data_IF_410819613126
#
_entry.id   IF_410819613126
#
_cell.length_a   1.000
_cell.length_b   1.000
_cell.length_c   1.000
_cell.angle_alpha   90.00
_cell.angle_beta   90.00
_cell.angle_gamma   90.00
#
_symmetry.space_group_name_H-M   'P 1'
#
loop_
_entity.id
_entity.type
_entity.pdbx_description
1 polymer ?
#
# COMPACT_ATOMS: atom_id res chain seq x y z
N UNK A 1 9.45 -17.29 -21.03
CA UNK A 1 8.68 -16.76 -21.73
C UNK A 1 6.93 -17.04 -21.13
N UNK A 2 6.14 -16.18 -20.86
CA UNK A 2 4.89 -16.23 -20.09
C UNK A 2 4.13 -17.07 -20.98
N UNK A 3 3.40 -18.13 -20.22
CA UNK A 3 2.16 -18.89 -21.49
C UNK A 3 1.12 -18.44 -21.57
N UNK A 4 0.40 -18.49 -23.04
CA UNK A 4 -0.51 -17.55 -24.07
C UNK A 4 -1.63 -17.88 -23.05
N UNK A 5 -1.58 -19.09 -22.39
CA UNK A 5 -3.01 -19.21 -21.16
C UNK A 5 -3.13 -18.27 -20.11
N UNK A 6 -1.52 -18.01 -19.74
CA UNK A 6 -1.65 -17.22 -18.05
C UNK A 6 -1.66 -15.77 -18.57
N UNK A 7 -1.75 -15.29 -19.81
CA UNK A 7 -1.94 -13.75 -19.94
C UNK A 7 -3.60 -13.14 -20.35
N UNK A 8 -4.59 -14.70 -21.07
CA UNK A 8 -5.65 -14.65 -20.98
C UNK A 8 -6.63 -15.18 -19.54
N UNK A 9 -5.55 -15.69 -19.00
CA UNK A 9 -6.56 -15.83 -17.51
C UNK A 9 -6.17 -14.36 -16.83
N UNK A 10 -5.38 -14.04 -16.71
CA UNK A 10 -5.24 -12.43 -16.13
C UNK A 10 -6.16 -10.89 -16.54
N UNK A 11 -6.07 -10.94 -18.29
CA UNK A 11 -7.07 -10.73 -19.13
C UNK A 11 -8.51 -11.16 -18.42
N UNK A 12 -9.00 -12.37 -18.20
CA UNK A 12 -10.24 -12.49 -17.73
C UNK A 12 -11.09 -12.15 -16.52
N UNK A 13 -9.61 -11.56 -15.59
CA UNK A 13 -9.75 -11.75 -14.05
C UNK A 13 -9.94 -10.18 -14.31
N UNK A 14 -9.12 -9.38 -14.86
CA UNK A 14 -9.16 -8.30 -15.32
C UNK A 14 -10.60 -7.19 -15.22
N UNK A 15 -11.23 -7.88 -15.51
CA UNK A 15 -12.53 -7.97 -16.57
C UNK A 15 -13.52 -8.06 -15.13
N UNK A 16 -13.68 -8.45 -14.54
CA UNK A 16 -14.49 -8.85 -12.72
C UNK A 16 -14.75 -7.46 -12.37
N UNK A 17 -13.95 -6.89 -12.31
CA UNK A 17 -13.70 -5.88 -11.05
C UNK A 17 -12.48 -4.73 -11.14
N UNK A 18 -12.60 -3.53 -10.70
CA UNK A 18 -11.36 -2.64 -11.10
C UNK A 18 -10.20 -2.89 -10.40
N UNK A 19 -9.26 -2.64 -11.16
CA UNK A 19 -7.92 -3.76 -11.01
C UNK A 19 -6.93 -2.50 -10.21
N UNK A 20 -6.76 -2.60 -8.79
CA UNK A 20 -5.93 -1.86 -8.42
C UNK A 20 -4.10 -1.75 -8.51
N UNK A 21 -4.02 -2.94 -8.52
CA UNK A 21 -2.57 -3.33 -9.03
C UNK A 21 -1.96 -4.59 -9.57
N UNK A 22 -1.08 -5.21 -10.69
CA UNK A 22 -1.04 -5.75 -11.07
C UNK A 22 0.51 -6.20 -11.22
N UNK A 23 0.79 -7.24 -10.60
CA UNK A 23 2.45 -7.56 -10.50
C UNK A 23 2.85 -9.01 -10.76
N UNK A 24 3.90 -8.94 -12.04
CA UNK A 24 3.80 -10.05 -13.02
C UNK A 24 5.32 -10.49 -12.78
N UNK A 25 6.10 -11.58 -12.40
CA UNK A 25 7.07 -11.87 -11.94
C UNK A 25 7.52 -13.19 -13.11
N UNK A 26 8.81 -13.29 -13.33
CA UNK A 26 8.75 -14.48 -14.39
C UNK A 26 10.53 -14.86 -14.13
N UNK A 27 10.46 -15.40 -13.78
CA UNK A 27 11.70 -16.43 -13.70
C UNK A 27 12.35 -17.45 -14.80
N UNK A 28 13.83 -17.38 -15.31
CA UNK A 28 13.66 -18.12 -16.41
C UNK A 28 15.27 -19.22 -16.11
N UNK A 29 14.57 -20.69 -16.41
CA UNK A 29 14.81 -21.32 -15.32
C UNK A 29 15.87 -22.50 -16.72
N UNK A 30 16.16 -22.29 -17.86
CA UNK A 30 16.40 -22.76 -19.22
C UNK A 30 17.73 -23.21 -18.69
N UNK A 31 18.93 -22.42 -18.35
CA UNK A 31 20.12 -22.62 -17.63
C UNK A 31 20.10 -23.64 -16.31
N UNK A 32 19.43 -23.67 -15.93
CA UNK A 32 19.24 -24.93 -14.65
C UNK A 32 18.79 -26.46 -15.18
N UNK A 33 17.87 -26.04 -16.24
CA UNK A 33 17.41 -27.25 -16.74
C UNK A 33 18.48 -28.09 -17.74
N UNK A 34 19.17 -27.34 -18.45
CA UNK A 34 20.19 -27.92 -19.21
C UNK A 34 21.33 -28.64 -18.31
N UNK A 35 21.78 -27.62 -17.49
CA UNK A 35 22.82 -28.20 -16.23
C UNK A 35 22.76 -29.23 -15.52
N UNK A 36 21.08 -29.71 -14.81
CA UNK A 36 20.67 -30.49 -14.43
C UNK A 36 20.54 -31.80 -15.60
N UNK A 37 19.98 -31.86 -16.69
CA UNK A 37 19.92 -32.75 -17.81
C UNK A 37 21.34 -33.31 -18.01
N UNK A 38 22.18 -32.48 -18.13
CA UNK A 38 23.94 -32.72 -18.40
C UNK A 38 24.20 -33.64 -17.49
N UNK A 39 24.26 -33.64 -16.13
CA UNK A 39 24.35 -34.37 -15.01
C UNK A 39 24.01 -35.23 -15.00
N UNK A 40 22.54 -35.43 -15.12
CA UNK A 40 21.98 -36.69 -15.43
C UNK A 40 22.42 -37.37 -16.81
N UNK A 41 22.88 -37.45 -17.78
CA UNK A 41 23.76 -37.79 -18.66
C UNK A 41 24.71 -37.93 -18.14
N UNK A 42 25.99 -37.35 -17.65
CA UNK A 42 27.40 -37.72 -17.21
C UNK A 42 27.02 -38.82 -16.08
N UNK A 43 26.20 -38.75 -15.03
CA UNK A 43 26.13 -39.61 -14.13
C UNK A 43 25.68 -41.08 -14.76
N UNK A 44 24.47 -41.10 -15.76
CA UNK A 44 24.41 -42.56 -16.08
C UNK A 44 25.40 -42.77 -17.08
N UNK A 45 26.32 -42.55 -17.52
CA UNK A 45 27.66 -42.94 -18.18
C UNK A 45 28.65 -43.05 -17.31
N UNK A 46 29.23 -42.77 -16.25
CA UNK A 46 29.43 -43.25 -14.76
C UNK A 46 29.09 -44.68 -14.46
N UNK A 47 27.94 -45.07 -14.21
CA UNK A 47 26.79 -46.14 -13.67
C UNK A 47 27.24 -47.25 -14.89
N UNK A 48 27.30 -46.79 -16.05
CA UNK A 48 27.78 -47.89 -17.02
C UNK A 48 28.87 -47.90 -16.89
N UNK A 49 29.60 -46.99 -16.89
CA UNK A 49 31.46 -47.58 -16.53
C UNK A 49 31.77 -48.52 -15.43
N UNK A 50 30.94 -48.30 -14.11
CA UNK A 50 30.56 -48.80 -13.20
C UNK A 50 30.43 -50.13 -13.17
N UNK A 51 29.31 -50.34 -13.99
CA UNK A 51 28.65 -51.53 -14.14
C UNK A 51 29.56 -52.68 -14.88
N UNK A 52 30.35 -51.88 -16.40
CA UNK A 52 31.29 -52.40 -16.71
C UNK A 52 32.28 -53.09 -16.19
N UNK A 53 32.89 -51.92 -15.01
CA UNK A 53 33.64 -52.68 -14.01
C UNK A 53 33.57 -53.56 -13.50
N UNK A 54 32.43 -53.76 -12.87
CA UNK A 54 32.16 -55.11 -11.99
C UNK A 54 31.68 -56.53 -13.25
N UNK A 55 31.57 -56.19 -14.02
CA UNK A 55 31.37 -57.11 -15.12
C UNK A 55 32.65 -57.67 -15.86
N UNK A 56 33.14 -57.30 -15.55
CA UNK A 56 34.92 -57.37 -16.09
C UNK A 56 35.56 -57.27 -15.43
N UNK A 57 35.87 -57.44 -13.87
CA UNK A 57 36.14 -57.81 -13.03
C UNK A 57 36.55 -59.25 -11.90
N UNK A 58 37.26 -59.96 -12.40
CA UNK A 58 37.86 -61.19 -12.09
C UNK A 58 38.45 -60.84 -10.57
N UNK A 59 38.34 -59.65 -10.19
CA UNK A 59 38.81 -58.76 -8.86
C UNK A 59 38.67 -59.73 -7.38
N UNK A 60 39.46 -59.47 -6.28
CA UNK A 60 38.73 -59.89 -4.86
C UNK A 60 37.83 -59.01 -4.49
N UNK A 61 37.06 -59.77 -4.22
CA UNK A 61 35.89 -59.56 -3.26
C UNK A 61 35.78 -58.11 -2.87
N UNK A 62 36.98 -57.78 -1.54
CA UNK A 62 36.89 -55.94 -1.06
C UNK A 62 36.43 -54.94 -2.64
N UNK A 63 37.38 -55.27 -3.62
CA UNK A 63 37.22 -54.48 -5.26
C UNK A 63 35.62 -54.38 -5.01
N UNK A 64 35.08 -55.30 -4.97
CA UNK A 64 33.73 -55.92 -5.96
C UNK A 64 32.81 -54.75 -4.86
N UNK A 65 32.73 -55.00 -3.62
CA UNK A 65 32.17 -54.54 -2.97
C UNK A 65 32.21 -52.73 -2.49
N UNK A 66 33.50 -52.32 -3.06
CA UNK A 66 33.83 -50.57 -2.96
C UNK A 66 33.25 -50.33 -4.27
N UNK A 67 33.44 -51.03 -5.27
CA UNK A 67 32.44 -50.44 -6.75
C UNK A 67 31.14 -50.66 -6.47
N UNK A 68 30.37 -51.24 -5.92
CA UNK A 68 29.15 -51.51 -5.55
C UNK A 68 28.48 -50.65 -4.69
N UNK A 69 28.67 -50.26 -3.66
CA UNK A 69 28.94 -49.10 -2.63
C UNK A 69 28.88 -47.81 -3.54
N UNK A 70 30.09 -47.58 -4.56
CA UNK A 70 29.82 -46.17 -5.83
C UNK A 70 28.91 -47.00 -6.75
N UNK A 71 28.36 -47.27 -6.88
CA UNK A 71 27.47 -47.80 -7.68
C UNK A 71 26.05 -46.84 -7.10
N UNK A 72 25.69 -47.22 -6.57
CA UNK A 72 24.42 -47.17 -4.83
C UNK A 72 24.70 -45.50 -4.83
N UNK A 73 25.53 -44.46 -4.36
CA UNK A 73 25.79 -43.27 -4.60
C UNK A 73 25.45 -42.73 -5.83
N UNK A 74 26.14 -43.18 -6.89
CA UNK A 74 25.58 -42.61 -8.45
C UNK A 74 24.00 -42.63 -8.74
N UNK A 75 23.36 -44.06 -8.30
CA UNK A 75 21.64 -43.87 -8.70
C UNK A 75 21.24 -43.15 -7.96
N UNK A 76 21.59 -42.99 -6.63
CA UNK A 76 21.68 -42.12 -5.77
C UNK A 76 21.47 -40.81 -5.99
N UNK A 77 22.00 -40.20 -6.59
CA UNK A 77 22.66 -38.75 -7.31
C UNK A 77 21.47 -38.84 -8.65
N UNK A 78 21.61 -39.71 -9.32
CA UNK A 78 20.77 -39.89 -10.61
C UNK A 78 19.36 -39.44 -10.14
N UNK A 79 18.77 -40.24 -9.52
CA UNK A 79 17.29 -40.13 -8.64
C UNK A 79 16.93 -38.81 -8.02
N UNK A 80 18.20 -38.27 -7.10
CA UNK A 80 17.91 -36.78 -7.22
C UNK A 80 18.24 -35.76 -8.10
N UNK A 81 18.81 -36.11 -9.23
CA UNK A 81 18.85 -34.90 -10.24
C UNK A 81 17.47 -35.44 -11.15
N UNK A 82 16.89 -36.73 -11.38
CA UNK A 82 15.88 -37.16 -12.17
C UNK A 82 14.32 -35.90 -11.18
N UNK A 83 14.55 -36.31 -10.21
CA UNK A 83 13.17 -35.40 -8.83
C UNK A 83 13.42 -34.21 -9.14
N UNK A 84 14.97 -33.54 -9.29
CA UNK A 84 14.81 -32.12 -9.76
C UNK A 84 14.47 -31.44 -10.89
N UNK A 85 15.02 -32.26 -11.80
CA UNK A 85 14.06 -32.24 -12.98
C UNK A 85 12.71 -31.99 -13.37
N UNK A 86 12.05 -33.27 -12.83
CA UNK A 86 10.66 -33.35 -12.49
C UNK A 86 10.14 -31.69 -11.73
N UNK A 87 10.54 -31.21 -10.64
CA UNK A 87 10.20 -30.28 -10.21
C UNK A 87 10.72 -29.02 -11.15
N UNK A 88 11.87 -28.87 -11.80
CA UNK A 88 11.89 -27.25 -12.57
C UNK A 88 10.75 -27.59 -13.77
N UNK A 89 10.50 -29.01 -14.45
CA UNK A 89 9.40 -28.93 -15.65
C UNK A 89 8.10 -28.95 -15.06
N UNK A 90 7.24 -28.87 -13.64
CA UNK A 90 6.45 -28.64 -13.45
C UNK A 90 6.43 -27.07 -13.26
N UNK A 91 7.10 -26.46 -13.05
CA UNK A 91 7.34 -24.83 -13.10
C UNK A 91 7.31 -24.66 -14.60
N UNK A 92 7.51 -24.90 -15.03
CA UNK A 92 7.32 -24.41 -16.78
C UNK A 92 5.90 -24.60 -16.89
N UNK A 93 5.12 -25.86 -16.98
CA UNK A 93 4.14 -25.76 -17.61
C UNK A 93 2.95 -25.25 -16.20
N UNK A 94 3.24 -25.07 -15.48
CA UNK A 94 2.48 -23.63 -14.40
C UNK A 94 2.60 -22.41 -14.35
N UNK A 95 1.49 -22.13 -13.83
CA UNK A 95 1.80 -20.60 -13.53
C UNK A 95 0.93 -20.61 -12.32
N UNK A 96 1.48 -19.99 -11.19
CA UNK A 96 0.34 -19.08 -9.98
C UNK A 96 0.38 -17.94 -9.67
N UNK A 97 -1.40 -17.79 -10.29
CA UNK A 97 -2.01 -16.55 -9.63
C UNK A 97 -2.29 -16.18 -8.33
N UNK A 98 -2.19 -15.08 -7.54
CA UNK A 98 -2.37 -14.67 -6.46
C UNK A 98 -3.42 -13.57 -6.38
N UNK A 99 -4.41 -13.67 -6.02
CA UNK A 99 -5.75 -12.77 -5.71
C UNK A 99 -5.75 -11.98 -4.61
N UNK A 100 -6.06 -10.97 -4.74
CA UNK A 100 -6.36 -10.06 -2.99
C UNK A 100 -7.83 -8.86 -3.36
N UNK A 101 -8.72 -9.54 -3.20
CA UNK A 101 -10.21 -8.90 -3.69
C UNK A 101 -10.53 -7.79 -2.11
N UNK A 102 -10.71 -6.69 -2.77
CA UNK A 102 -11.44 -5.74 -1.52
C UNK A 102 -12.71 -5.49 -1.88
N UNK A 103 -14.06 -5.21 -1.09
CA UNK A 103 -14.61 -4.81 -1.00
C UNK A 103 -14.66 -3.18 -1.51
N UNK A 104 -15.43 -2.58 -2.39
CA UNK A 104 -15.26 -1.16 -2.44
C UNK A 104 -15.73 -0.65 -1.15
N UNK A 105 -15.08 -0.32 -0.19
CA UNK A 105 -15.36 0.36 1.14
C UNK A 105 -16.69 1.81 0.80
N UNK A 106 -18.19 1.24 1.63
CA UNK A 106 -18.39 1.85 1.85
C UNK A 106 -18.06 3.58 2.22
N UNK A 107 -18.48 4.66 1.62
CA UNK A 107 -18.10 5.58 2.16
C UNK A 107 -18.69 5.97 3.61
N UNK A 108 -17.82 5.28 4.40
CA UNK A 108 -18.04 6.13 5.94
C UNK A 108 -17.01 6.09 6.51
N UNK A 109 -15.72 6.34 5.78
CA UNK A 109 -15.16 7.54 6.22
C UNK A 109 -14.47 8.77 5.04
N UNK A 110 -15.91 9.30 4.75
CA UNK A 110 -15.35 10.49 4.54
C UNK A 110 -14.13 10.92 5.26
N UNK A 111 -12.74 10.61 4.80
CA UNK A 111 -11.55 11.29 5.01
C UNK A 111 -11.61 12.61 5.42
N UNK A 112 -12.83 12.99 6.28
CA UNK A 112 -12.80 14.48 7.06
C UNK A 112 -11.40 15.18 6.35
N UNK A 113 -11.24 15.99 5.90
CA UNK A 113 -10.02 16.33 5.75
C UNK A 113 -9.50 17.30 7.18
N UNK A 114 -8.31 17.03 8.00
CA UNK A 114 -7.55 17.54 8.45
C UNK A 114 -7.98 18.72 9.16
N UNK A 115 -7.99 20.01 8.02
CA UNK A 115 -8.23 21.13 7.92
C UNK A 115 -10.43 21.15 8.24
N UNK A 116 -11.08 20.14 8.08
CA UNK A 116 -12.46 20.09 8.39
C UNK A 116 -12.82 21.12 9.74
N UNK A 117 -12.05 20.67 10.94
CA UNK A 117 -12.01 20.80 12.36
C UNK A 117 -11.71 22.43 12.60
N UNK A 118 -10.60 22.77 11.50
CA UNK A 118 -10.25 24.33 11.63
C UNK A 118 -11.48 24.92 11.08
N UNK A 119 -11.93 24.45 9.95
CA UNK A 119 -12.82 25.38 9.23
C UNK A 119 -13.90 25.80 9.97
N UNK A 120 -14.52 24.78 10.78
CA UNK A 120 -15.54 24.56 11.30
C UNK A 120 -14.94 25.93 12.73
N UNK A 121 -13.92 25.38 13.17
CA UNK A 121 -13.52 26.53 14.20
C UNK A 121 -13.37 28.20 13.96
N UNK A 122 -13.00 28.28 12.53
CA UNK A 122 -12.84 29.72 11.75
C UNK A 122 -13.78 30.33 11.70
N UNK A 123 -14.76 29.16 11.00
CA UNK A 123 -16.67 30.02 11.15
C UNK A 123 -16.82 30.51 12.26
N UNK A 124 -16.78 30.00 12.96
CA UNK A 124 -17.55 30.10 14.21
C UNK A 124 -16.77 31.68 15.09
N UNK A 125 -15.87 31.22 15.09
CA UNK A 125 -15.16 32.26 15.46
C UNK A 125 -15.49 34.09 15.13
N UNK A 126 -15.76 33.70 13.71
CA UNK A 126 -16.37 34.39 12.91
C UNK A 126 -17.71 35.47 13.15
N UNK A 127 -18.67 33.92 13.38
CA UNK A 127 -19.78 34.74 14.07
C UNK A 127 -20.02 35.18 14.96
N UNK A 128 -18.77 34.59 16.34
CA UNK A 128 -18.90 35.31 17.56
C UNK A 128 -18.36 37.13 17.40
N UNK A 129 -17.67 37.27 15.99
CA UNK A 129 -17.01 38.39 15.96
C UNK A 129 -17.46 39.27 15.62
N UNK A 130 -18.47 39.14 14.52
CA UNK A 130 -19.58 39.83 13.91
C UNK A 130 -20.85 40.14 14.80
N UNK A 131 -21.26 39.17 15.58
CA UNK A 131 -22.14 38.92 16.82
C UNK A 131 -22.00 40.27 17.75
N UNK A 132 -21.11 40.07 18.20
CA UNK A 132 -20.56 41.48 19.34
C UNK A 132 -20.13 42.79 18.71
N UNK A 133 -19.98 42.46 17.57
CA UNK A 133 -20.01 43.66 17.01
C UNK A 133 -21.14 44.33 16.77
N UNK A 134 -22.42 43.37 16.39
CA UNK A 134 -23.71 43.93 16.44
C UNK A 134 -24.49 44.53 17.61
N UNK A 135 -23.83 43.91 18.80
CA UNK A 135 -24.44 44.54 19.93
C UNK A 135 -23.75 46.11 20.56
N UNK A 136 -22.75 45.96 20.05
CA UNK A 136 -22.06 47.33 20.38
C UNK A 136 -22.79 48.26 19.40
N UNK A 137 -22.51 48.39 18.38
CA UNK A 137 -23.57 49.25 17.03
C UNK A 137 -25.00 49.50 18.12
N UNK A 138 -25.83 48.16 18.55
CA UNK A 138 -27.07 48.26 19.33
C UNK A 138 -26.52 49.40 20.53
N UNK A 139 -25.82 49.09 21.79
CA UNK A 139 -25.52 50.16 22.34
C UNK A 139 -25.40 51.74 21.65
N UNK A 140 -24.27 51.43 20.91
CA UNK A 140 -24.58 52.79 20.41
C UNK A 140 -25.56 53.52 19.81
N UNK A 141 -26.33 52.77 19.17
CA UNK A 141 -27.86 53.55 18.82
C UNK A 141 -28.71 53.19 19.88
N UNK A 142 -28.76 53.24 20.91
CA UNK A 142 -29.45 53.24 22.45
C UNK A 142 -29.42 54.27 22.91
N UNK A 143 -28.02 54.50 23.05
CA UNK A 143 -27.49 55.88 23.77
C UNK A 143 -27.36 56.69 23.09
N UNK A 144 -27.81 57.08 21.95
CA UNK A 144 -27.87 57.99 21.00
C UNK A 144 -29.23 59.04 21.26
N UNK A 145 -29.51 58.59 21.78
CA UNK A 145 -31.63 59.41 22.21
C UNK A 145 -30.92 60.22 23.95
N UNK A 146 -30.57 59.65 24.28
CA UNK A 146 -30.05 59.97 25.71
C UNK A 146 -28.80 61.21 25.69
N UNK A 147 -27.71 60.75 24.51
CA UNK A 147 -26.95 61.76 24.84
C UNK A 147 -27.57 63.25 24.52
N UNK A 148 -28.57 63.07 23.10
CA UNK A 148 -29.02 64.14 22.53
C UNK A 148 -29.63 64.64 23.84
N UNK A 149 -30.95 64.73 24.70
CA UNK A 149 -31.10 65.48 25.77
C UNK A 149 -30.59 65.77 26.47
N UNK A 150 -29.57 65.04 26.91
CA UNK A 150 -28.59 65.47 27.78
C UNK A 150 -27.56 66.99 27.25
N UNK A 151 -27.24 66.57 26.23
CA UNK A 151 -26.70 67.73 25.35
C UNK A 151 -27.45 69.04 25.72
N UNK A 152 -29.13 69.24 25.34
CA UNK A 152 -30.16 69.85 25.23
C UNK A 152 -30.29 70.56 26.28
N UNK A 153 -30.29 69.70 27.84
CA UNK A 153 -30.41 70.24 29.23
C UNK A 153 -29.23 70.91 29.53
N UNK A 154 -27.92 70.89 29.07
CA UNK A 154 -26.69 71.22 29.34
C UNK A 154 -26.65 72.91 28.49
N UNK A 155 -27.05 72.84 27.44
CA UNK A 155 -27.47 74.18 26.84
C UNK A 155 -28.24 74.79 27.53
N UNK A 156 -29.58 74.56 27.50
CA UNK A 156 -30.51 75.07 28.58
C UNK A 156 -30.25 75.70 29.65
N UNK A 157 -29.21 75.04 30.67
CA UNK A 157 -28.97 75.17 31.87
C UNK A 157 -27.79 76.64 31.71
N UNK A 158 -26.42 76.34 30.81
CA UNK A 158 -25.59 77.00 30.40
C UNK A 158 -26.51 79.07 30.02
N UNK A 159 -27.32 78.48 29.18
CA UNK A 159 -28.44 80.03 29.01
C UNK A 159 -28.98 80.57 30.25
N UNK A 160 -29.33 79.95 31.06
CA UNK A 160 -30.18 80.24 32.38
C UNK A 160 -29.07 80.81 33.49
N UNK A 161 -27.77 80.30 33.08
CA UNK A 161 -26.86 80.54 33.90
C UNK A 161 -26.06 81.75 33.11
N UNK A 162 -26.13 82.04 32.16
CA UNK A 162 -25.51 83.40 31.68
C UNK A 162 -26.43 84.68 31.58
N UNK A 163 -27.83 84.31 31.72
CA UNK A 163 -28.91 85.30 32.01
C UNK A 163 -28.80 85.75 33.52
N UNK A 164 -28.19 84.88 34.50
CA UNK A 164 -28.19 85.50 35.99
C UNK A 164 -27.20 86.59 36.72
N UNK A 165 -25.75 86.38 35.29
CA UNK A 165 -24.88 87.03 35.51
C UNK A 165 -24.76 88.90 34.64
N UNK A 166 -26.21 89.16 34.62
CA UNK A 166 -26.19 90.42 33.79
C UNK A 166 -27.20 91.46 34.39
N UNK A 167 -27.88 90.69 35.38
CA UNK A 167 -28.86 91.49 36.33
C UNK A 167 -28.15 90.97 37.96
N UNK A 168 -26.91 91.62 38.11
CA UNK A 168 -26.28 92.11 39.10
C UNK A 168 -24.88 93.28 38.64
N UNK A 169 -25.81 94.12 38.50
CA UNK A 169 -25.25 95.41 38.70
C UNK A 169 -26.22 96.95 38.97
#
# INVERSE_FOLDING_TARGET
>A
VLSKNFREAITKLSTLGEVKSIREWTEDVTEEYIDVNTRIENAEKLEKRLLSLIENKDGKLPDIVSVETKLADVRTQIEQYKGKLRYLKNRLDFSTITISIYEPSSSLAKQESIFYPFAWAMKQLGTIFFGSLGVFVMIIAGLTPWVVVVFIIIKIVRYRRKKKSTNAD
#
